data_IF_738414500455
#
_entry.id   IF_738414500455
#
_cell.length_a   1.000
_cell.length_b   1.000
_cell.length_c   1.000
_cell.angle_alpha   90.00
_cell.angle_beta   90.00
_cell.angle_gamma   90.00
#
_symmetry.space_group_name_H-M   'P 1'
#
loop_
_entity.id
_entity.type
_entity.pdbx_description
1 polymer ?
#
# COMPACT_ATOMS: atom_id res chain seq x y z
N UNK A 1 12.23 -2.84 -17.78
CA UNK A 1 10.92 -2.95 -17.39
C UNK A 1 10.62 -3.80 -16.38
N UNK A 2 9.91 -3.97 -14.95
CA UNK A 2 9.89 -4.84 -14.49
C UNK A 2 8.51 -5.04 -13.79
N UNK A 3 7.43 -5.43 -14.52
CA UNK A 3 6.07 -5.64 -13.72
C UNK A 3 6.40 -6.90 -13.49
N UNK A 4 5.66 -7.22 -12.28
CA UNK A 4 4.86 -8.79 -12.02
C UNK A 4 3.86 -8.94 -11.87
N UNK A 5 3.66 -10.19 -12.17
CA UNK A 5 2.49 -10.94 -11.99
C UNK A 5 2.14 -11.04 -10.51
N UNK A 6 0.85 -10.40 -10.46
CA UNK A 6 0.11 -10.53 -9.08
C UNK A 6 -0.26 -11.47 -8.06
N UNK A 7 -0.58 -12.48 -9.01
CA UNK A 7 -0.73 -13.98 -8.49
C UNK A 7 0.44 -14.75 -8.37
N UNK A 8 1.66 -14.82 -9.09
CA UNK A 8 2.37 -15.52 -8.42
C UNK A 8 3.00 -14.68 -7.35
N UNK A 9 3.36 -13.54 -7.30
CA UNK A 9 3.98 -12.83 -6.08
C UNK A 9 2.89 -13.14 -4.91
N UNK A 10 1.47 -13.42 -5.30
CA UNK A 10 0.58 -13.57 -3.79
C UNK A 10 1.11 -15.71 -3.35
N UNK A 11 1.23 -16.44 -4.38
CA UNK A 11 1.54 -17.41 -4.33
C UNK A 11 2.69 -17.32 -3.12
N UNK A 12 3.90 -16.54 -4.16
CA UNK A 12 5.01 -16.66 -3.46
C UNK A 12 4.59 -16.55 -1.94
N UNK A 13 4.17 -15.50 -1.85
CA UNK A 13 3.91 -14.63 -0.35
C UNK A 13 3.57 -15.58 0.75
N UNK A 14 2.63 -16.21 -0.07
CA UNK A 14 1.52 -17.52 0.86
C UNK A 14 2.81 -18.68 1.14
N UNK A 15 3.69 -19.27 0.11
CA UNK A 15 4.63 -19.84 0.59
C UNK A 15 5.44 -19.55 1.76
N UNK A 16 6.33 -18.51 1.82
CA UNK A 16 6.58 -17.45 3.15
C UNK A 16 5.68 -17.26 4.08
N UNK A 17 4.32 -17.81 4.04
CA UNK A 17 3.71 -17.26 5.08
C UNK A 17 3.82 -17.56 6.72
N UNK A 18 5.08 -18.37 7.01
CA UNK A 18 5.53 -18.98 8.34
C UNK A 18 6.32 -17.90 8.50
N UNK A 19 6.78 -16.59 7.59
CA UNK A 19 7.77 -16.10 8.02
C UNK A 19 7.27 -14.63 7.39
N UNK A 20 5.73 -14.49 7.23
CA UNK A 20 5.71 -12.91 7.19
C UNK A 20 5.67 -12.45 9.06
N UNK A 21 7.06 -12.06 8.77
CA UNK A 21 7.71 -10.78 9.61
C UNK A 21 7.02 -9.20 9.23
N UNK A 22 6.17 -8.25 10.17
CA UNK A 22 6.48 -7.18 9.41
C UNK A 22 7.37 -6.44 9.03
N UNK A 23 7.51 -5.98 7.93
CA UNK A 23 8.29 -5.23 7.04
C UNK A 23 9.38 -4.43 8.60
N UNK A 24 10.15 -4.09 8.03
CA UNK A 24 11.07 -3.37 9.22
C UNK A 24 10.78 -2.19 9.29
N UNK A 25 10.41 -1.28 10.29
CA UNK A 25 9.92 0.15 10.28
C UNK A 25 10.85 1.15 9.47
N UNK A 26 12.24 0.98 9.26
CA UNK A 26 13.27 1.62 8.64
C UNK A 26 12.76 1.74 7.01
N UNK A 27 12.88 0.20 6.67
CA UNK A 27 12.14 0.18 4.90
C UNK A 27 11.02 0.68 4.75
N UNK A 28 10.14 0.37 5.97
CA UNK A 28 8.61 1.20 5.56
C UNK A 28 8.37 2.79 5.39
N UNK A 29 9.33 3.44 6.23
CA UNK A 29 10.05 4.86 6.43
C UNK A 29 10.72 5.26 5.14
N UNK A 30 11.33 4.86 4.72
CA UNK A 30 12.47 4.82 3.59
C UNK A 30 11.44 4.35 2.05
N UNK A 31 10.57 3.82 2.32
CA UNK A 31 9.43 3.75 1.03
C UNK A 31 8.53 4.08 0.86
N UNK A 32 8.26 5.07 2.36
CA UNK A 32 7.09 6.22 2.58
C UNK A 32 7.86 7.56 1.92
N UNK A 33 9.27 8.02 2.12
CA UNK A 33 9.73 8.98 1.92
C UNK A 33 10.34 9.11 0.32
N UNK A 34 10.60 7.98 -0.44
CA UNK A 34 10.54 8.00 -1.29
C UNK A 34 9.87 8.02 -2.44
N UNK A 35 8.44 7.54 -2.10
CA UNK A 35 7.30 7.72 -3.10
C UNK A 35 6.79 8.65 -2.07
N UNK A 36 6.66 9.97 -1.72
CA UNK A 36 6.58 10.91 -1.34
C UNK A 36 7.05 12.17 -2.24
N UNK A 37 8.05 11.73 -2.00
CA UNK A 37 9.30 12.61 -3.07
C UNK A 37 9.54 12.57 -4.79
N UNK A 38 8.77 11.29 -5.17
CA UNK A 38 8.35 11.06 -6.45
C UNK A 38 7.61 11.64 -7.01
N UNK A 39 6.02 12.21 -6.07
CA UNK A 39 5.17 12.96 -6.23
C UNK A 39 5.88 14.52 -6.15
N UNK A 40 6.10 14.68 -5.14
CA UNK A 40 6.29 16.18 -4.83
C UNK A 40 7.39 16.87 -5.70
N UNK A 41 8.29 16.01 -6.44
CA UNK A 41 9.36 16.47 -7.38
C UNK A 41 8.94 16.69 -8.49
N UNK A 42 7.26 16.50 -8.73
CA UNK A 42 6.33 16.47 -10.30
C UNK A 42 5.26 17.82 -9.49
N UNK A 43 5.39 17.82 -8.75
CA UNK A 43 4.22 18.87 -7.88
C UNK A 43 2.67 18.03 -8.20
N UNK A 44 2.69 16.71 -8.23
CA UNK A 44 1.35 16.18 -8.51
C UNK A 44 0.70 16.23 -6.73
N UNK A 45 -0.90 16.51 -7.40
CA UNK A 45 -1.79 16.60 -6.25
C UNK A 45 -1.54 15.00 -5.60
N UNK A 46 -1.13 14.47 -4.24
CA UNK A 46 -1.21 13.77 -3.70
C UNK A 46 -1.43 13.73 -2.21
N UNK A 47 -2.08 12.72 -1.72
CA UNK A 47 -2.61 12.64 -0.42
C UNK A 47 -2.07 11.07 0.46
N UNK A 48 -0.93 11.11 1.47
CA UNK A 48 -0.67 10.02 2.62
C UNK A 48 -0.98 9.55 3.24
N UNK A 49 -1.26 8.14 3.15
CA UNK A 49 -2.29 7.86 4.04
C UNK A 49 -1.69 6.17 4.96
N UNK A 50 -1.28 6.44 5.97
CA UNK A 50 -0.82 5.33 6.95
C UNK A 50 -1.59 4.85 7.33
N UNK A 51 -1.75 3.27 7.56
CA UNK A 51 -2.40 1.91 8.26
C UNK A 51 -1.92 2.55 9.83
N UNK A 52 -3.18 2.81 10.41
CA UNK A 52 -3.31 2.84 11.98
C UNK A 52 -3.77 1.19 12.33
N UNK A 53 -2.33 0.91 13.17
CA UNK A 53 -2.74 -0.44 13.98
C UNK A 53 -4.39 -0.29 14.55
N UNK A 54 -5.14 -0.95 14.03
CA UNK A 54 -6.63 -1.84 14.75
C UNK A 54 -6.43 -2.98 15.41
N UNK A 55 -6.86 -2.38 16.68
CA UNK A 55 -7.34 -3.40 17.89
C UNK A 55 -8.89 -4.16 17.77
N UNK A 56 -9.00 -4.84 16.56
CA UNK A 56 -10.35 -5.40 16.63
C UNK A 56 -10.06 -6.91 18.28
N UNK A 57 -11.13 -6.74 18.64
CA UNK A 57 -11.38 -7.80 19.61
C UNK A 57 -10.96 -8.79 19.75
N UNK A 58 -9.51 -9.27 20.30
CA UNK A 58 -8.61 -10.37 20.17
C UNK A 58 -7.82 -10.47 19.04
N UNK A 59 -7.04 -9.77 17.99
CA UNK A 59 -6.60 -10.08 16.86
C UNK A 59 -5.80 -8.55 16.52
N UNK A 60 -4.38 -8.31 17.06
CA UNK A 60 -3.67 -7.46 16.63
C UNK A 60 -3.58 -7.80 15.06
N UNK A 61 -3.78 -6.88 14.25
CA UNK A 61 -3.46 -6.64 12.66
C UNK A 61 -2.65 -5.54 12.77
N UNK A 62 -1.54 -6.04 12.61
CA UNK A 62 -0.30 -4.64 12.33
C UNK A 62 -0.43 -4.95 10.59
N UNK A 63 -1.03 -3.44 10.13
CA UNK A 63 -0.99 -3.20 8.68
C UNK A 63 -0.25 -2.01 8.72
N UNK A 64 1.17 -2.55 8.52
CA UNK A 64 2.14 -1.34 7.86
C UNK A 64 1.57 -0.99 6.27
N UNK A 65 0.41 -0.90 6.10
CA UNK A 65 0.22 -0.63 4.32
C UNK A 65 0.41 1.37 4.39
N UNK A 66 1.66 1.35 3.26
CA UNK A 66 1.30 3.04 2.22
C UNK A 66 0.19 2.57 1.65
N UNK A 67 -0.53 3.61 1.66
CA UNK A 67 -1.24 4.30 0.94
C UNK A 67 -1.27 5.63 0.51
N UNK A 68 -1.43 6.05 -0.91
CA UNK A 68 -1.07 7.34 -1.29
C UNK A 68 -2.57 7.37 -2.52
N UNK A 69 -3.22 8.62 -1.84
CA UNK A 69 -4.18 9.02 -3.53
C UNK A 69 -3.43 9.76 -4.10
N UNK A 70 -4.28 9.63 -5.15
CA UNK A 70 -3.56 10.74 -6.07
C UNK A 70 -4.63 11.37 -7.01
N UNK A 71 -4.73 12.05 -8.11
CA UNK A 71 -6.01 12.98 -8.83
C UNK A 71 -5.62 12.30 -10.11
N UNK A 72 -6.67 11.82 -10.87
CA UNK A 72 -7.07 11.21 -11.99
C UNK A 72 -6.21 11.59 -13.07
N UNK A 73 -6.92 12.57 -12.60
CA UNK A 73 -6.24 13.53 -14.53
C UNK A 73 -4.54 13.72 -14.53
N UNK A 74 -3.92 12.84 -13.30
CA UNK A 74 -2.59 12.89 -13.17
C UNK A 74 -1.89 11.11 -13.25
N UNK A 75 -3.24 10.30 -13.66
CA UNK A 75 -2.59 9.33 -13.47
C UNK A 75 -1.76 8.36 -14.85
N UNK A 76 -1.55 9.01 -16.17
CA UNK A 76 -0.67 8.68 -16.98
C UNK A 76 0.82 9.53 -16.80
N UNK A 77 0.67 10.84 -16.20
CA UNK A 77 1.77 11.42 -15.38
C UNK A 77 2.91 10.45 -14.45
N UNK A 78 1.77 9.73 -13.38
CA UNK A 78 2.36 9.17 -12.60
C UNK A 78 2.44 7.84 -12.82
N UNK A 79 1.58 7.33 -13.78
CA UNK A 79 2.39 5.76 -14.19
C UNK A 79 3.80 6.03 -15.47
N UNK A 80 3.87 6.59 -16.19
CA UNK A 80 4.85 7.19 -16.71
C UNK A 80 6.40 7.15 -15.77
N UNK A 81 6.00 7.66 -14.73
CA UNK A 81 7.07 8.26 -13.49
C UNK A 81 7.52 6.62 -13.10
N UNK A 82 6.36 6.02 -12.15
CA UNK A 82 6.63 4.81 -11.94
C UNK A 82 7.27 3.80 -12.61
N UNK A 83 6.58 4.21 -14.12
CA UNK A 83 7.38 3.05 -14.72
C UNK A 83 8.74 2.91 -14.98
N UNK A 84 9.21 4.37 -15.21
CA UNK A 84 10.96 4.57 -15.43
C UNK A 84 11.69 4.81 -14.48
N UNK A 85 11.27 4.00 -12.60
CA UNK A 85 11.86 3.78 -11.81
C UNK A 85 12.13 2.44 -11.38
N UNK A 86 13.43 2.41 -11.46
CA UNK A 86 14.09 1.02 -11.50
C UNK A 86 13.83 0.29 -9.93
N UNK A 87 13.02 1.09 -8.64
CA UNK A 87 12.74 0.87 -7.15
C UNK A 87 11.63 -0.06 -7.25
N UNK A 88 10.78 0.27 -8.65
CA UNK A 88 9.30 0.00 -8.38
C UNK A 88 9.12 -0.64 -9.67
N UNK A 89 8.33 -1.49 -8.78
CA UNK A 89 7.85 -2.92 -10.02
C UNK A 89 6.09 -2.56 -9.74
N UNK A 90 5.18 -2.32 -11.29
CA UNK A 90 4.11 -2.33 -11.23
C UNK A 90 3.31 -3.65 -11.33
N UNK A 91 1.92 -3.59 -11.45
CA UNK A 91 1.13 -4.83 -11.44
C UNK A 91 0.87 -4.81 -12.93
N UNK A 92 1.24 -6.05 -13.72
CA UNK A 92 0.60 -5.89 -14.78
C UNK A 92 -1.02 -5.84 -14.35
N UNK A 93 -1.50 -4.42 -15.67
CA UNK A 93 -2.98 -4.03 -15.87
C UNK A 93 -2.73 -2.92 -15.32
N UNK A 94 -2.26 -2.34 -14.91
CA UNK A 94 -2.60 -1.06 -14.22
C UNK A 94 -3.29 0.16 -15.01
N UNK A 95 -4.41 0.49 -14.41
CA UNK A 95 -5.21 1.61 -14.99
C UNK A 95 -5.66 2.68 -13.68
N UNK A 96 -6.37 3.91 -13.94
CA UNK A 96 -6.48 4.51 -12.80
C UNK A 96 -8.00 4.47 -12.52
N UNK A 97 -9.34 3.12 -12.55
CA UNK A 97 -10.06 3.24 -12.19
C UNK A 97 -10.25 2.22 -10.82
N UNK A 98 -8.73 1.33 -10.86
CA UNK A 98 -8.93 0.48 -9.28
C UNK A 98 -7.78 0.71 -8.49
N UNK A 99 -7.57 0.64 -7.23
CA UNK A 99 -6.23 0.81 -6.44
C UNK A 99 -5.25 -0.28 -7.08
N UNK A 100 -4.17 0.08 -6.92
CA UNK A 100 -2.93 -0.69 -7.70
C UNK A 100 -2.01 -0.77 -6.45
N UNK A 101 -1.58 -2.00 -6.07
CA UNK A 101 0.22 -2.42 -5.24
C UNK A 101 1.55 -1.98 -6.00
N UNK A 102 1.99 -1.60 -5.65
CA UNK A 102 3.16 -0.98 -5.83
C UNK A 102 4.02 -1.84 -5.46
N UNK A 103 5.36 -2.32 -5.27
CA UNK A 103 6.53 -3.12 -4.95
C UNK A 103 7.52 -1.90 -5.07
N UNK A 104 8.23 -1.42 -3.87
CA UNK A 104 8.90 -0.59 -3.98
C UNK A 104 10.44 -1.23 -2.89
N UNK A 105 11.37 -1.60 -3.48
CA UNK A 105 12.60 -1.70 -3.36
C UNK A 105 13.13 -1.12 -2.28
N UNK A 106 13.73 -1.71 -0.99
CA UNK A 106 14.03 -0.91 -0.39
C UNK A 106 15.16 -1.00 0.50
N UNK A 107 16.76 -0.50 0.84
CA UNK A 107 17.70 -1.35 1.57
C UNK A 107 18.86 -0.67 1.32
N UNK A 108 20.20 -1.18 2.11
CA UNK A 108 21.16 -0.48 1.47
C UNK A 108 21.81 -0.36 -0.17
N UNK A 109 21.16 -1.13 -0.74
CA UNK A 109 21.96 -0.81 -2.24
C UNK A 109 21.40 0.23 -2.72
N UNK A 110 19.96 0.91 -2.07
CA UNK A 110 19.56 2.06 -2.36
C UNK A 110 20.05 3.25 -1.41
N UNK A 111 21.15 3.27 -0.70
CA UNK A 111 21.25 3.88 0.17
C UNK A 111 20.19 4.55 1.30
N UNK A 112 18.92 3.69 1.43
CA UNK A 112 18.24 3.89 2.37
C UNK A 112 18.62 4.27 3.96
N UNK A 113 18.30 5.25 4.18
CA UNK A 113 18.51 5.24 5.73
C UNK A 113 17.88 4.34 7.07
N UNK A 114 19.16 3.82 7.72
CA UNK A 114 19.17 2.65 8.58
C UNK A 114 18.15 1.13 7.97
N UNK A 115 18.43 1.35 6.78
CA UNK A 115 17.70 -0.31 6.51
C UNK A 115 18.52 -0.97 6.31
N UNK A 116 18.86 -2.22 7.34
CA UNK A 116 19.78 -2.95 7.77
C UNK A 116 19.72 -3.95 6.28
N UNK A 117 18.56 -4.44 5.82
CA UNK A 117 18.49 -5.38 5.02
C UNK A 117 17.72 -4.97 3.69
N UNK A 118 17.76 -5.43 2.71
CA UNK A 118 16.81 -5.06 1.49
C UNK A 118 15.63 -5.78 1.46
N UNK A 119 14.29 -5.40 1.13
CA UNK A 119 13.10 -5.45 1.58
C UNK A 119 12.05 -4.86 -0.14
N UNK A 120 11.09 -5.66 0.00
CA UNK A 120 10.60 -5.00 -1.19
C UNK A 120 9.20 -4.42 -0.03
N UNK A 121 8.33 -3.48 -0.19
CA UNK A 121 7.10 -2.91 0.59
C UNK A 121 6.26 -2.23 -0.30
N UNK A 122 5.14 -3.12 0.41
CA UNK A 122 3.79 -2.75 -0.69
C UNK A 122 3.01 -1.21 -0.21
N UNK A 123 3.22 -0.74 -1.35
CA UNK A 123 2.44 0.75 -1.47
C UNK A 123 1.30 0.91 -2.36
N UNK A 124 0.31 1.10 -2.06
CA UNK A 124 -1.22 0.65 -2.92
C UNK A 124 -1.82 2.47 -3.17
N UNK A 125 -1.72 2.49 -4.20
CA UNK A 125 -2.31 3.98 -5.20
C UNK A 125 -3.58 3.84 -5.07
N UNK A 126 -4.57 4.87 -4.85
CA UNK A 126 -5.82 5.14 -4.78
C UNK A 126 -5.91 5.86 -5.87
N UNK A 127 -6.68 5.82 -6.67
CA UNK A 127 -7.31 6.29 -7.47
C UNK A 127 -8.61 7.46 -6.50
N UNK A 128 -9.02 8.61 -6.94
CA UNK A 128 -9.77 9.52 -6.32
C UNK A 128 -11.04 8.57 -5.49
N UNK A 129 -11.76 7.98 -6.87
CA UNK A 129 -13.75 7.60 -6.76
C UNK A 129 -13.60 6.40 -6.71
N UNK A 130 -12.29 6.18 -5.57
CA UNK A 130 -12.44 4.26 -5.51
C UNK A 130 -13.02 4.86 -3.61
N UNK A 131 -12.70 5.95 -3.18
CA UNK A 131 -13.10 6.24 -1.63
C UNK A 131 -14.87 6.18 -1.45
N UNK A 132 -15.97 6.61 -3.20
CA UNK A 132 -16.92 6.40 -3.26
C UNK A 132 -17.98 5.46 -2.87
N UNK A 133 -16.87 4.50 -3.97
CA UNK A 133 -17.31 2.90 -3.90
C UNK A 133 -17.29 2.85 -2.73
N UNK A 134 -16.74 2.63 -1.11
CA UNK A 134 -17.26 1.56 -0.13
C UNK A 134 -18.46 1.74 -0.08
N UNK A 135 -19.39 0.66 -0.93
CA UNK A 135 -20.67 -0.02 0.11
C UNK A 135 -19.90 -0.49 1.52
N UNK A 136 -21.15 -0.09 2.59
CA UNK A 136 -20.65 -0.71 3.62
C UNK A 136 -21.19 -2.13 3.61
N UNK A 137 -20.77 -2.98 2.57
CA UNK A 137 -20.94 -4.07 2.12
C UNK A 137 -19.97 -4.61 1.69
N UNK A 138 -18.89 -5.04 2.37
CA UNK A 138 -18.26 -6.51 2.14
C UNK A 138 -19.35 -7.65 2.10
N UNK A 139 -19.44 -8.50 0.90
CA UNK A 139 -20.16 -9.65 1.18
C UNK A 139 -19.64 -10.84 2.27
N UNK A 140 -20.09 -10.67 3.72
CA UNK A 140 -19.68 -11.05 4.53
C UNK A 140 -20.05 -12.87 4.16
N UNK A 141 -18.56 -13.31 4.24
CA UNK A 141 -19.16 -14.95 4.68
C UNK A 141 -19.94 -14.51 6.08
N UNK A 142 -20.98 -14.89 6.39
CA UNK A 142 -21.46 -15.43 7.54
C UNK A 142 -22.54 -14.11 8.16
N UNK A 143 -23.52 -13.50 8.11
CA UNK A 143 -24.17 -12.26 8.64
C UNK A 143 -24.18 -12.85 9.91
N UNK A 144 -23.69 -12.59 11.22
CA UNK A 144 -24.35 -12.37 12.50
C UNK A 144 -23.83 -11.00 13.45
N UNK A 145 -24.69 -10.63 13.72
CA UNK A 145 -24.75 -8.98 14.58
C UNK A 145 -24.11 -7.85 14.33
N UNK A 146 -24.72 -6.86 14.36
CA UNK A 146 -23.57 -5.75 14.41
C UNK A 146 -23.14 -4.96 15.44
N UNK A 147 -22.21 -4.16 15.36
CA UNK A 147 -21.37 -3.41 15.91
C UNK A 147 -22.61 -2.40 16.84
N UNK A 148 -23.23 -2.20 17.82
CA UNK A 148 -23.97 -1.39 18.51
C UNK A 148 -22.43 -0.25 19.12
N UNK A 149 -22.28 0.59 18.95
CA UNK A 149 -21.14 1.35 19.95
C UNK A 149 -21.90 1.43 21.59
N UNK A 150 -21.54 1.00 22.39
CA UNK A 150 -21.79 1.63 23.88
C UNK A 150 -22.21 3.46 24.10
N UNK A 151 -23.06 4.13 24.10
CA UNK A 151 -22.98 5.28 24.63
C UNK A 151 -22.17 5.98 25.46
N UNK A 152 -20.78 6.83 26.25
CA UNK A 152 -20.60 7.29 27.34
C UNK A 152 -21.64 7.37 27.84
N UNK A 153 -21.79 6.82 29.24
CA UNK A 153 -22.20 7.07 30.56
C UNK A 153 -21.42 8.33 31.14
N UNK A 154 -22.45 9.78 31.42
CA UNK A 154 -22.01 10.87 32.28
C UNK A 154 -22.39 9.97 33.98
#
# INVERSE_FOLDING_TARGET
>A
MVYYNVEDYVRQKKRHAKEISVPPLANLLAAADYVRNVFETKKLAHGFMGGLEMLCLGYRREMPDLQIAYDDKDFHRIKAKLEADQRIRLPEGINSLFPARLLVRTGPAFRDKDCAHSGDIEVDIIPPDFGELLPSHRPGLGSKEGCTLPLPTL
#
